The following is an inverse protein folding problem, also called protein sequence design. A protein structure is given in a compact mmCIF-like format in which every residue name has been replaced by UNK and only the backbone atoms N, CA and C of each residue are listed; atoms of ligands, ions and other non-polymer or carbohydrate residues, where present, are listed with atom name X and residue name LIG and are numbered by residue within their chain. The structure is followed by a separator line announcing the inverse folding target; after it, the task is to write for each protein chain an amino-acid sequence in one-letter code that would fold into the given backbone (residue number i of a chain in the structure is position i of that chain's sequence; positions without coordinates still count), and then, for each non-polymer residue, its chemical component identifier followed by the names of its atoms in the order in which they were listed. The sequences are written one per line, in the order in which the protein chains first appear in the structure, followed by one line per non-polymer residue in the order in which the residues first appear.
data_IF_687603571372
#
_entry.id   IF_687603571372
#
_cell.length_a   1.000
_cell.length_b   1.000
_cell.length_c   1.000
_cell.angle_alpha   90.00
_cell.angle_beta   90.00
_cell.angle_gamma   90.00
#
_symmetry.space_group_name_H-M   'P 1'
#
loop_
_entity.id
_entity.type
_entity.pdbx_description
1 polymer ?
#
# COMPACT_ATOMS: atom_id res chain seq x y z
N UNK A 1 -21.36 -32.75 20.87
CA UNK A 1 -21.45 -31.00 20.84
C UNK A 1 -20.54 -30.43 19.63
N UNK A 2 -21.09 -30.10 18.52
CA UNK A 2 -20.42 -29.50 17.13
C UNK A 2 -19.63 -28.40 17.49
N UNK A 3 -18.39 -28.58 17.94
CA UNK A 3 -17.72 -27.09 18.58
C UNK A 3 -18.11 -26.03 17.27
N UNK A 4 -17.75 -24.68 18.00
CA UNK A 4 -17.96 -23.63 16.67
C UNK A 4 -16.54 -22.59 17.10
N UNK A 5 -15.89 -22.47 16.09
CA UNK A 5 -14.51 -21.73 16.08
C UNK A 5 -15.42 -20.97 15.23
N UNK A 6 -14.73 -19.56 15.50
CA UNK A 6 -14.64 -18.05 14.61
C UNK A 6 -13.06 -17.82 14.33
N UNK A 7 -12.91 -17.51 13.20
CA UNK A 7 -11.68 -17.00 12.63
C UNK A 7 -11.52 -15.38 12.39
N UNK A 8 -10.33 -14.95 12.24
CA UNK A 8 -10.11 -13.82 11.24
C UNK A 8 -8.63 -13.70 10.41
N UNK A 9 -9.13 -13.69 9.04
CA UNK A 9 -7.96 -13.99 8.28
C UNK A 9 -7.75 -12.27 7.64
N UNK A 10 -6.32 -12.00 7.67
CA UNK A 10 -5.75 -10.59 7.43
C UNK A 10 -4.17 -10.81 6.83
N UNK A 11 -3.91 -10.33 5.38
CA UNK A 11 -2.69 -10.35 4.99
C UNK A 11 -2.54 -8.60 4.19
N UNK A 12 -0.91 -8.68 4.39
CA UNK A 12 -0.91 -6.99 4.16
C UNK A 12 -1.25 -6.60 2.83
N UNK A 13 -1.25 -6.72 1.75
CA UNK A 13 -1.77 -7.01 0.59
C UNK A 13 -3.08 -6.90 0.16
N UNK A 14 -3.55 -8.10 1.10
CA UNK A 14 -5.43 -8.06 1.33
C UNK A 14 -5.68 -8.87 -0.26
N UNK A 15 -5.25 -9.36 -0.75
CA UNK A 15 -5.22 -10.04 -2.32
C UNK A 15 -6.01 -11.40 -2.34
N UNK A 16 -4.94 -12.48 -2.18
CA UNK A 16 -5.08 -13.89 -2.10
C UNK A 16 -4.78 -14.42 -0.95
N UNK A 17 -4.10 -14.09 -0.05
CA UNK A 17 -3.25 -15.16 1.20
C UNK A 17 -4.62 -14.71 1.99
N UNK A 18 -5.07 -13.62 2.14
CA UNK A 18 -6.02 -13.49 2.97
C UNK A 18 -7.43 -14.39 2.72
N UNK A 19 -7.75 -14.89 1.59
CA UNK A 19 -8.98 -15.75 0.87
C UNK A 19 -8.75 -16.82 0.74
N UNK A 20 -7.64 -17.01 0.79
CA UNK A 20 -6.86 -18.21 0.83
C UNK A 20 -6.91 -19.39 1.69
N UNK A 21 -6.23 -18.74 3.40
CA UNK A 21 -5.90 -19.18 4.53
C UNK A 21 -7.86 -19.19 4.88
N UNK A 22 -8.65 -18.67 4.48
CA UNK A 22 -10.01 -18.68 5.16
C UNK A 22 -10.35 -19.80 4.45
N UNK A 23 -10.54 -19.91 3.62
CA UNK A 23 -11.39 -21.31 2.38
C UNK A 23 -10.09 -22.68 2.74
N UNK A 24 -9.10 -22.34 3.18
CA UNK A 24 -8.10 -23.51 3.88
C UNK A 24 -9.05 -23.55 5.34
N UNK A 25 -9.20 -23.09 5.91
CA UNK A 25 -9.87 -23.23 7.50
C UNK A 25 -11.12 -23.38 7.80
N UNK A 26 -11.66 -22.96 6.68
CA UNK A 26 -12.93 -23.45 6.47
C UNK A 26 -13.30 -25.08 5.78
N UNK A 27 -12.82 -25.48 4.48
CA UNK A 27 -12.48 -26.98 4.64
C UNK A 27 -11.68 -28.04 5.60
N UNK A 28 -10.96 -27.21 6.55
CA UNK A 28 -10.53 -27.99 7.55
C UNK A 28 -11.17 -28.01 8.73
N UNK A 29 -11.79 -27.08 9.03
CA UNK A 29 -12.87 -27.21 9.73
C UNK A 29 -14.02 -28.43 9.69
N UNK A 30 -14.69 -28.06 8.18
CA UNK A 30 -15.78 -28.97 7.46
C UNK A 30 -15.17 -30.22 7.62
N UNK A 31 -13.94 -30.76 7.84
CA UNK A 31 -13.63 -31.87 7.38
C UNK A 31 -13.44 -32.93 8.71
N UNK A 32 -13.47 -31.59 9.57
CA UNK A 32 -13.53 -32.04 11.41
C UNK A 32 -14.61 -32.18 11.55
N UNK A 33 -15.66 -31.86 11.09
CA UNK A 33 -16.97 -31.75 11.43
C UNK A 33 -17.06 -30.41 12.66
N UNK A 34 -16.91 -29.27 12.40
CA UNK A 34 -16.79 -28.28 13.30
C UNK A 34 -17.66 -26.91 12.53
N UNK A 35 -18.17 -26.36 13.29
CA UNK A 35 -19.03 -25.68 12.74
C UNK A 35 -17.87 -24.05 12.95
N UNK A 36 -17.49 -23.22 11.22
CA UNK A 36 -16.46 -22.45 11.46
C UNK A 36 -17.35 -21.00 10.87
N UNK A 37 -17.17 -19.81 11.08
CA UNK A 37 -17.20 -18.93 10.91
C UNK A 37 -15.90 -17.61 10.06
N UNK A 38 -15.59 -17.52 9.24
CA UNK A 38 -14.16 -16.75 8.73
C UNK A 38 -14.74 -15.25 8.41
N UNK A 39 -14.18 -14.12 9.16
CA UNK A 39 -14.06 -12.39 9.14
C UNK A 39 -12.55 -12.66 8.16
N UNK A 40 -12.85 -12.42 7.00
CA UNK A 40 -11.66 -11.87 6.14
C UNK A 40 -11.52 -10.38 6.11
N UNK A 41 -10.34 -9.62 6.04
CA UNK A 41 -9.88 -8.43 6.41
C UNK A 41 -9.23 -8.46 5.11
N UNK A 42 -9.46 -8.20 3.52
CA UNK A 42 -9.00 -8.02 2.68
C UNK A 42 -8.73 -6.77 2.13
N UNK A 43 -8.41 -6.60 0.88
CA UNK A 43 -8.15 -5.17 0.23
C UNK A 43 -9.78 -4.62 -0.08
N UNK A 44 -10.17 -5.74 -0.46
CA UNK A 44 -11.82 -5.18 0.10
C UNK A 44 -12.55 -4.72 1.12
N UNK A 45 -11.92 -4.78 1.95
CA UNK A 45 -12.61 -4.53 3.42
C UNK A 45 -12.74 -6.17 4.39
N UNK A 46 -13.60 -5.72 5.31
CA UNK A 46 -13.87 -6.53 6.09
C UNK A 46 -15.05 -6.89 5.33
N UNK A 47 -15.07 -8.62 5.26
CA UNK A 47 -16.26 -9.69 5.00
C UNK A 47 -16.62 -10.46 5.85
N UNK A 48 -17.99 -10.76 5.86
CA UNK A 48 -18.20 -12.09 6.50
C UNK A 48 -18.06 -11.89 7.95
N UNK A 49 -18.00 -10.19 8.63
CA UNK A 49 -17.97 -9.58 10.14
C UNK A 49 -18.65 -10.09 10.99
N UNK A 50 -17.77 -10.88 11.82
CA UNK A 50 -18.35 -11.31 12.92
C UNK A 50 -19.07 -10.55 13.94
N UNK A 51 -20.25 -11.11 14.49
CA UNK A 51 -21.13 -10.62 15.35
C UNK A 51 -20.87 -10.81 16.73
N UNK A 52 -21.58 -9.97 17.84
CA UNK A 52 -21.51 -10.40 18.87
C UNK A 52 -21.73 -11.78 19.60
N UNK A 53 -22.73 -11.95 18.74
CA UNK A 53 -23.68 -13.45 19.24
C UNK A 53 -22.81 -14.45 18.24
N UNK A 54 -22.13 -14.37 17.13
CA UNK A 54 -21.16 -15.44 16.59
C UNK A 54 -19.66 -15.50 17.48
N UNK A 55 -18.95 -14.56 18.15
CA UNK A 55 -18.17 -14.63 19.17
C UNK A 55 -18.36 -15.14 20.59
N UNK A 56 -19.53 -15.04 21.01
CA UNK A 56 -20.16 -15.19 22.30
C UNK A 56 -20.56 -16.84 22.27
N UNK A 57 -20.93 -17.27 20.90
CA UNK A 57 -21.34 -18.81 21.11
C UNK A 57 -19.99 -19.56 20.55
N UNK A 58 -18.77 -19.01 20.14
CA UNK A 58 -17.19 -19.94 19.74
C UNK A 58 -16.66 -20.43 20.87
N UNK A 59 -16.80 -21.70 20.62
CA UNK A 59 -15.62 -22.63 21.80
C UNK A 59 -14.32 -21.68 21.62
N UNK A 60 -13.89 -20.92 20.44
CA UNK A 60 -12.44 -20.56 19.91
C UNK A 60 -12.18 -19.88 19.28
N UNK A 61 -11.64 -18.91 19.06
CA UNK A 61 -11.13 -17.51 18.48
C UNK A 61 -9.63 -18.09 17.90
N UNK A 62 -9.14 -18.00 16.40
CA UNK A 62 -8.25 -18.21 15.54
C UNK A 62 -8.31 -16.85 14.82
N UNK A 63 -7.09 -16.31 15.21
CA UNK A 63 -6.57 -15.17 14.16
C UNK A 63 -4.99 -15.42 12.92
N UNK A 64 -5.74 -15.65 12.26
CA UNK A 64 -4.47 -16.10 11.13
C UNK A 64 -3.93 -14.91 10.46
N UNK A 65 -3.41 -14.03 10.80
CA UNK A 65 -3.02 -12.44 9.67
C UNK A 65 -1.64 -12.23 10.33
N UNK A 66 -1.51 -11.78 9.30
CA UNK A 66 0.18 -10.92 8.81
C UNK A 66 0.38 -9.41 9.06
N UNK A 67 -1.11 -8.78 9.69
CA UNK A 67 -0.80 -7.77 10.15
C UNK A 67 -1.58 -7.48 11.67
N UNK A 68 -1.84 -5.95 12.18
CA UNK A 68 -2.26 -6.13 13.47
C UNK A 68 -3.72 -5.89 13.68
N UNK A 69 -4.13 -7.16 14.31
CA UNK A 69 -6.03 -7.05 14.20
C UNK A 69 -6.00 -6.67 15.90
N UNK A 70 -7.05 -6.16 16.39
CA UNK A 70 -7.43 -5.90 17.53
C UNK A 70 -8.28 -6.53 18.12
N UNK A 71 -8.00 -7.78 19.11
CA UNK A 71 -8.35 -8.74 19.73
C UNK A 71 -8.96 -8.22 20.97
N UNK A 72 -9.28 -7.10 21.23
CA UNK A 72 -10.67 -6.55 22.40
C UNK A 72 -11.89 -7.35 22.08
N UNK A 73 -12.40 -7.20 21.05
CA UNK A 73 -13.48 -8.03 20.50
C UNK A 73 -13.88 -9.56 20.88
N UNK A 74 -12.54 -10.15 21.39
CA UNK A 74 -12.74 -12.01 21.75
C UNK A 74 -11.90 -11.51 23.31
N UNK A 75 -11.93 -10.37 24.22
CA UNK A 75 -12.06 -10.73 25.79
C UNK A 75 -13.08 -11.78 25.86
N UNK A 76 -12.19 -12.95 27.14
CA UNK A 76 -12.64 -13.87 27.69
C UNK A 76 -12.74 -15.11 26.93
N UNK A 77 -12.42 -14.85 25.64
CA UNK A 77 -12.34 -16.21 24.56
C UNK A 77 -11.17 -16.88 24.62
N UNK A 78 -11.32 -18.21 24.19
CA UNK A 78 -9.94 -18.77 24.12
C UNK A 78 -9.55 -18.35 22.59
N UNK A 79 -8.11 -17.75 22.76
CA UNK A 79 -7.61 -17.11 21.52
C UNK A 79 -6.46 -18.06 21.23
N UNK A 80 -6.13 -17.88 20.13
CA UNK A 80 -5.05 -18.81 19.15
C UNK A 80 -4.69 -17.55 18.30
N UNK A 81 -3.52 -17.24 18.38
CA UNK A 81 -3.22 -16.25 16.58
C UNK A 81 -1.44 -16.86 16.22
N UNK A 82 -1.50 -16.41 14.97
CA UNK A 82 -0.82 -16.96 13.82
C UNK A 82 -1.13 -16.43 12.54
N UNK A 83 0.45 -16.67 11.33
CA UNK A 83 0.07 -16.26 10.53
C UNK A 83 -0.47 -16.60 9.26
N UNK A 84 -1.08 -15.61 8.37
CA UNK A 84 -1.74 -16.26 7.11
C UNK A 84 -1.19 -17.50 6.29
N UNK A 85 -0.37 -17.57 6.20
CA UNK A 85 0.96 -18.36 5.67
C UNK A 85 0.32 -19.90 6.43
N UNK A 86 0.34 -20.31 7.73
CA UNK A 86 0.24 -21.33 8.48
C UNK A 86 -0.98 -22.02 8.43
N UNK A 87 -2.21 -21.24 8.09
CA UNK A 87 -3.31 -21.50 7.60
C UNK A 87 -3.79 -21.97 6.33
N UNK A 88 -2.58 -21.53 5.42
CA UNK A 88 -2.76 -21.85 4.06
C UNK A 88 -1.99 -23.25 4.10
N UNK A 89 -0.92 -23.35 4.56
CA UNK A 89 0.15 -24.84 4.91
C UNK A 89 -0.42 -25.96 5.10
N UNK A 90 -1.00 -26.36 6.32
CA UNK A 90 -1.50 -27.21 7.13
C UNK A 90 -2.58 -27.19 8.38
N UNK A 91 -3.98 -26.37 7.89
CA UNK A 91 -5.11 -25.94 8.69
C UNK A 91 -5.70 -27.01 9.26
N UNK A 92 -5.74 -28.05 9.19
CA UNK A 92 -5.94 -29.24 10.10
C UNK A 92 -5.48 -29.38 11.71
N UNK A 93 -3.70 -29.66 10.86
CA UNK A 93 -2.72 -29.58 12.06
C UNK A 93 -3.51 -27.90 12.95
N UNK A 94 -3.14 -26.62 12.26
CA UNK A 94 -3.76 -25.89 12.90
C UNK A 94 -4.69 -25.69 13.97
N UNK A 95 -5.72 -26.36 13.39
CA UNK A 95 -7.20 -26.23 14.35
C UNK A 95 -6.48 -27.20 15.38
N UNK A 96 -5.91 -28.26 15.41
CA UNK A 96 -5.91 -29.07 16.13
C UNK A 96 -4.96 -28.64 17.64
N UNK A 97 -3.59 -27.92 16.29
CA UNK A 97 -3.09 -26.83 17.67
C UNK A 97 -3.21 -26.06 18.56
N UNK A 98 -4.65 -24.91 17.55
CA UNK A 98 -5.16 -23.87 18.49
C UNK A 98 -5.75 -24.83 19.70
N UNK A 99 -6.69 -25.98 19.64
CA UNK A 99 -7.59 -26.24 20.58
C UNK A 99 -6.40 -26.96 21.81
N UNK A 100 -5.11 -27.17 21.67
CA UNK A 100 -4.22 -27.43 22.83
C UNK A 100 -3.38 -25.63 23.18
N UNK A 101 -3.25 -25.16 22.44
CA UNK A 101 -2.25 -23.94 23.01
C UNK A 101 -3.17 -22.71 23.25
N UNK A 102 -4.26 -22.45 22.76
CA UNK A 102 -5.65 -21.32 22.74
C UNK A 102 -5.62 -21.29 24.05
N UNK A 103 -4.97 -19.71 24.78
CA UNK A 103 -5.82 -19.18 26.27
C UNK A 103 -6.36 -18.11 26.14
N UNK A 104 -7.56 -18.39 27.69
CA UNK A 104 -8.20 -16.96 27.78
C UNK A 104 -7.32 -15.46 27.20
N UNK A 105 -8.18 -14.97 26.57
CA UNK A 105 -7.77 -13.46 26.52
C UNK A 105 -8.52 -12.28 27.25
N UNK A 106 -7.51 -11.60 27.82
CA UNK A 106 -7.86 -10.99 28.75
C UNK A 106 -8.53 -10.92 30.23
N UNK A 107 -7.43 -12.00 31.19
CA UNK A 107 -7.12 -11.89 32.18
C UNK A 107 -5.78 -11.44 32.52
N UNK A 108 -5.50 -10.98 33.85
CA UNK A 108 -4.55 -10.18 34.33
C UNK A 108 -3.24 -11.50 34.25
N UNK A 109 -2.31 -11.18 34.01
CA UNK A 109 -1.02 -11.81 33.52
C UNK A 109 -1.15 -13.12 32.59
N UNK A 110 -2.11 -13.35 31.04
CA UNK A 110 -2.34 -13.97 30.45
C UNK A 110 -1.55 -13.91 29.13
N UNK A 111 -0.19 -14.61 28.73
CA UNK A 111 0.71 -14.94 27.31
C UNK A 111 -0.31 -15.49 26.72
N UNK A 112 -0.55 -15.09 25.97
CA UNK A 112 -0.90 -16.28 24.45
C UNK A 112 -0.06 -16.20 23.63
N UNK A 113 0.37 -17.63 23.38
CA UNK A 113 1.21 -18.44 22.33
C UNK A 113 2.82 -17.56 22.22
N UNK A 114 3.58 -18.02 21.66
CA UNK A 114 4.82 -18.21 20.98
C UNK A 114 4.95 -15.95 20.22
N UNK A 115 3.96 -15.45 20.07
CA UNK A 115 3.33 -14.38 19.52
C UNK A 115 3.16 -13.49 20.42
N UNK A 116 3.94 -12.44 21.08
CA UNK A 116 2.93 -11.45 21.81
C UNK A 116 2.14 -10.45 21.25
N UNK A 117 1.10 -11.00 20.65
CA UNK A 117 0.33 -9.68 20.60
C UNK A 117 0.57 -8.32 21.30
N UNK A 118 1.13 -7.47 20.56
CA UNK A 118 1.43 -6.10 21.55
C UNK A 118 2.61 -5.85 21.03
N UNK A 119 3.71 -6.58 20.77
CA UNK A 119 5.48 -6.10 20.72
C UNK A 119 6.01 -6.77 19.59
N UNK A 120 6.33 -6.43 18.72
CA UNK A 120 6.27 -6.22 17.35
C UNK A 120 7.40 -5.14 16.94
N UNK A 121 7.90 -5.13 18.27
CA UNK A 121 9.09 -3.49 18.21
C UNK A 121 10.22 -3.90 16.86
N UNK A 122 10.51 -5.44 16.99
CA UNK A 122 11.48 -5.37 16.47
C UNK A 122 11.51 -5.81 14.95
N UNK A 123 10.09 -6.31 14.20
CA UNK A 123 10.27 -5.98 13.09
C UNK A 123 9.20 -4.63 12.03
N UNK A 124 9.15 -3.59 13.14
CA UNK A 124 8.72 -2.43 12.42
C UNK A 124 9.74 -1.65 11.84
N UNK A 125 10.26 -1.85 10.48
CA UNK A 125 11.46 -1.82 10.32
C UNK A 125 11.20 -0.68 9.05
N UNK A 126 11.72 -0.30 8.43
CA UNK A 126 11.60 0.73 7.51
C UNK A 126 10.62 0.74 5.90
N UNK A 127 10.99 -0.85 5.46
CA UNK A 127 10.17 -1.49 4.57
C UNK A 127 8.66 -1.47 4.76
N UNK A 128 8.01 -2.25 6.45
CA UNK A 128 6.67 -1.82 6.44
C UNK A 128 6.33 -0.98 6.78
N UNK A 129 6.71 0.73 6.94
CA UNK A 129 6.38 1.28 6.69
C UNK A 129 6.02 2.25 5.18
N UNK A 130 6.82 1.93 4.21
CA UNK A 130 6.64 1.94 2.69
C UNK A 130 5.78 0.68 2.28
N UNK A 131 5.35 -0.23 2.66
CA UNK A 131 4.72 -1.23 2.13
C UNK A 131 3.39 -0.87 2.91
N UNK A 132 3.10 0.19 3.99
CA UNK A 132 2.00 0.39 4.10
C UNK A 132 1.27 1.42 3.16
N UNK A 133 2.33 2.45 2.33
CA UNK A 133 1.44 3.42 1.90
C UNK A 133 1.69 2.70 0.34
N UNK A 134 2.31 1.40 -0.10
CA UNK A 134 2.30 1.11 -1.27
C UNK A 134 0.66 0.27 -1.41
N UNK A 135 0.44 -0.23 -0.31
CA UNK A 135 -0.62 -1.04 -0.34
C UNK A 135 -2.01 0.07 -0.21
N UNK A 136 -1.89 1.48 0.19
CA UNK A 136 -2.96 2.39 -0.47
C UNK A 136 -3.41 2.96 -1.35
N UNK A 137 -2.11 2.98 -1.94
CA UNK A 137 -1.64 4.10 -2.92
C UNK A 137 -2.59 2.78 -4.53
N UNK A 138 -2.14 1.49 -4.17
CA UNK A 138 -2.47 0.39 -5.78
C UNK A 138 -3.99 0.90 -6.00
N UNK A 139 -4.92 0.93 -5.35
CA UNK A 139 -6.12 1.19 -5.17
C UNK A 139 -6.74 1.78 -6.64
N UNK A 140 -6.01 3.04 -6.18
CA UNK A 140 -6.02 4.70 -6.77
C UNK A 140 -5.51 4.58 -7.84
N UNK A 141 -4.56 3.86 -7.70
CA UNK A 141 -3.51 3.32 -9.69
C UNK A 141 -4.01 2.73 -10.23
N UNK A 142 -5.03 1.29 -9.77
CA UNK A 142 -5.69 0.60 -10.50
C UNK A 142 -7.07 1.47 -10.94
N UNK A 143 -7.70 2.02 -10.55
CA UNK A 143 -9.08 3.00 -10.79
C UNK A 143 -8.47 4.03 -11.92
N UNK A 144 -7.17 4.58 -10.96
CA UNK A 144 -6.91 5.70 -12.46
C UNK A 144 -6.77 5.34 -13.90
N UNK A 145 -5.71 4.03 -13.87
CA UNK A 145 -5.01 3.43 -14.90
C UNK A 145 -6.06 2.81 -15.65
N UNK A 146 -7.00 2.38 -15.49
CA UNK A 146 -8.45 1.81 -15.71
C UNK A 146 -9.01 3.25 -16.41
N UNK A 147 -9.49 3.54 -15.82
CA UNK A 147 -10.08 5.23 -16.69
C UNK A 147 -9.49 5.91 -17.52
N UNK A 148 -8.12 6.21 -17.37
CA UNK A 148 -7.43 6.83 -18.85
C UNK A 148 -7.04 5.53 -19.83
N UNK A 149 -6.99 4.78 -19.65
CA UNK A 149 -7.40 3.13 -20.31
C UNK A 149 -8.47 3.32 -21.20
N UNK A 150 -9.61 3.29 -20.89
CA UNK A 150 -11.03 3.12 -21.23
C UNK A 150 -11.08 4.87 -22.33
N UNK A 151 -10.60 5.83 -21.65
CA UNK A 151 -10.71 7.16 -22.26
C UNK A 151 -9.77 7.12 -23.52
N UNK A 152 -8.40 6.47 -23.72
CA UNK A 152 -7.56 6.44 -24.69
C UNK A 152 -7.83 5.64 -26.05
N UNK A 153 -8.63 4.74 -25.49
CA UNK A 153 -9.57 3.70 -26.35
C UNK A 153 -10.21 4.93 -27.62
N UNK A 154 -10.44 6.12 -27.37
CA UNK A 154 -11.25 7.14 -27.59
C UNK A 154 -10.14 8.86 -28.20
N UNK A 155 -9.34 8.35 -27.94
CA UNK A 155 -8.16 9.60 -28.28
C UNK A 155 -7.84 9.06 -29.54
N UNK A 156 -8.20 9.09 -30.65
CA UNK A 156 -8.01 9.10 -31.67
C UNK A 156 -8.75 10.12 -32.66
N UNK A 157 -8.60 11.12 -32.85
CA UNK A 157 -9.00 12.10 -33.93
C UNK A 157 -9.12 10.99 -35.44
N UNK A 158 -10.08 11.18 -36.17
CA UNK A 158 -10.21 10.59 -37.60
C UNK A 158 -10.44 12.05 -38.37
N UNK A 159 -10.02 11.76 -39.72
CA UNK A 159 -10.62 13.13 -40.88
C UNK A 159 -11.58 12.47 -41.46
N UNK A 160 -12.20 13.61 -42.41
CA UNK A 160 -13.59 12.85 -43.30
C UNK A 160 -13.24 11.46 -43.94
N UNK A 161 -12.30 11.21 -44.23
CA UNK A 161 -12.41 9.73 -44.72
C UNK A 161 -11.93 8.52 -43.81
N UNK A 162 -12.42 8.94 -42.67
CA UNK A 162 -12.52 7.97 -41.08
C UNK A 162 -10.90 7.93 -40.92
N UNK A 163 -9.85 8.27 -41.43
CA UNK A 163 -8.02 7.66 -40.90
C UNK A 163 -8.02 8.44 -39.61
N UNK A 164 -7.57 7.75 -39.20
CA UNK A 164 -6.63 8.24 -37.51
C UNK A 164 -5.44 9.38 -37.67
N UNK A 165 -5.79 10.46 -38.00
CA UNK A 165 -4.44 11.88 -37.82
C UNK A 165 -4.29 12.37 -36.84
N UNK A 166 -4.41 12.16 -35.45
CA UNK A 166 -4.21 13.05 -34.58
C UNK A 166 -4.61 12.15 -32.85
N UNK A 167 -3.68 12.16 -32.09
CA UNK A 167 -3.84 12.03 -30.90
C UNK A 167 -4.58 12.92 -30.18
N UNK A 168 -6.16 12.76 -29.48
CA UNK A 168 -6.92 14.10 -28.84
C UNK A 168 -8.16 13.30 -28.82
N UNK A 169 -9.04 13.77 -28.26
CA UNK A 169 -10.35 13.68 -28.10
C UNK A 169 -11.35 14.34 -28.83
N UNK A 170 -12.66 13.85 -29.72
CA UNK A 170 -13.27 14.97 -30.18
C UNK A 170 -14.05 15.69 -29.32
N UNK A 171 -14.01 16.74 -28.66
CA UNK A 171 -14.58 17.29 -28.06
C UNK A 171 -15.85 18.40 -28.31
N UNK A 172 -16.72 17.95 -29.97
CA UNK A 172 -18.21 17.92 -29.98
C UNK A 172 -18.50 17.15 -30.37
N UNK A 173 -17.92 15.80 -29.88
CA UNK A 173 -19.52 14.72 -29.87
C UNK A 173 -19.45 14.42 -28.27
N UNK A 174 -20.62 14.27 -27.66
CA UNK A 174 -20.84 14.07 -26.23
C UNK A 174 -20.28 12.71 -25.40
N UNK A 175 -20.00 11.50 -26.78
CA UNK A 175 -18.70 10.83 -26.15
C UNK A 175 -17.73 11.37 -26.16
N UNK A 176 -17.18 12.02 -26.93
CA UNK A 176 -15.86 12.56 -26.79
C UNK A 176 -14.99 13.52 -26.50
N UNK A 177 -16.55 14.14 -25.31
CA UNK A 177 -15.94 15.21 -24.41
C UNK A 177 -16.10 13.95 -23.26
N UNK A 178 -17.23 13.32 -22.53
CA UNK A 178 -16.87 12.21 -21.97
C UNK A 178 -15.69 11.52 -21.87
N UNK A 179 -15.39 11.33 -22.84
CA UNK A 179 -14.21 10.36 -22.63
C UNK A 179 -12.38 11.33 -22.30
N UNK A 180 -12.58 12.22 -22.54
CA UNK A 180 -11.61 13.64 -22.18
C UNK A 180 -12.16 14.14 -20.59
N UNK A 181 -13.08 14.15 -19.94
CA UNK A 181 -13.28 14.12 -18.65
C UNK A 181 -13.00 13.13 -17.65
N UNK A 182 -12.99 11.52 -18.69
CA UNK A 182 -12.54 10.42 -17.76
C UNK A 182 -10.77 10.15 -17.57
N UNK A 183 -10.58 10.92 -19.05
CA UNK A 183 -8.63 10.53 -18.95
C UNK A 183 -8.52 11.98 -17.94
N UNK A 184 -9.03 13.32 -17.83
CA UNK A 184 -9.03 14.07 -16.70
C UNK A 184 -8.95 13.69 -15.34
N UNK A 185 -9.95 12.76 -15.00
CA UNK A 185 -10.28 12.01 -13.76
C UNK A 185 -8.88 11.31 -13.47
N UNK A 186 -9.21 10.07 -14.88
CA UNK A 186 -7.36 9.72 -14.22
C UNK A 186 -6.14 10.06 -14.01
N UNK A 187 -5.55 11.46 -14.88
CA UNK A 187 -4.70 12.10 -14.29
C UNK A 187 -4.86 12.52 -13.15
N UNK A 188 -5.64 13.05 -12.46
CA UNK A 188 -5.73 13.50 -11.36
C UNK A 188 -5.82 12.34 -10.58
N UNK A 189 -6.15 11.56 -10.13
CA UNK A 189 -6.10 10.21 -9.55
C UNK A 189 -4.79 10.20 -9.51
N UNK A 190 -3.60 9.13 -10.75
CA UNK A 190 -2.08 9.85 -11.11
C UNK A 190 -1.44 10.82 -10.14
N UNK A 191 -2.22 11.83 -9.61
CA UNK A 191 -1.42 13.57 -9.22
C UNK A 191 -1.71 12.81 -7.56
N UNK A 192 -2.93 12.31 -7.60
CA UNK A 192 -3.10 12.02 -6.05
C UNK A 192 -2.26 10.70 -4.97
N UNK A 193 -1.80 9.79 -6.18
CA UNK A 193 -1.25 8.51 -5.20
C UNK A 193 0.34 9.24 -4.87
N UNK A 194 1.08 9.91 -5.23
CA UNK A 194 1.79 10.05 -4.36
C UNK A 194 1.73 10.61 -2.91
N UNK A 195 0.81 11.65 -2.88
CA UNK A 195 0.42 12.20 -1.98
C UNK A 195 -0.18 11.62 -0.83
N UNK A 196 -1.16 10.37 -1.58
CA UNK A 196 -1.69 8.97 -0.80
C UNK A 196 -0.57 8.30 0.00
N UNK A 197 0.34 7.94 -0.99
CA UNK A 197 1.31 6.93 -0.50
C UNK A 197 2.01 7.85 0.67
N UNK A 198 2.57 8.91 0.58
CA UNK A 198 3.05 9.24 1.97
C UNK A 198 2.17 9.65 2.96
N UNK A 199 1.13 9.74 3.14
CA UNK A 199 0.04 10.16 3.75
C UNK A 199 0.14 8.88 4.99
N UNK A 200 -0.14 7.65 4.33
CA UNK A 200 0.05 6.37 4.74
C UNK A 200 1.30 5.95 5.57
N UNK A 201 2.66 6.00 4.67
CA UNK A 201 3.74 6.13 4.99
C UNK A 201 3.42 6.67 6.64
N UNK A 202 3.40 8.06 6.91
CA UNK A 202 3.26 8.74 7.47
C UNK A 202 2.55 8.33 9.19
N UNK A 203 1.51 7.79 8.34
CA UNK A 203 0.18 7.31 9.28
C UNK A 203 0.75 5.89 9.74
N UNK A 204 1.55 5.02 9.38
CA UNK A 204 2.20 4.08 9.83
C UNK A 204 3.10 4.29 11.24
N UNK A 205 3.56 5.56 11.21
CA UNK A 205 4.83 6.09 11.97
C UNK A 205 4.11 6.58 13.01
N UNK A 206 3.14 7.40 12.73
CA UNK A 206 2.41 8.30 13.62
C UNK A 206 0.69 8.70 13.84
N UNK A 207 0.17 7.33 13.14
CA UNK A 207 -1.47 7.43 13.18
C UNK A 207 -1.87 8.41 12.30
N UNK A 208 -3.32 9.02 12.71
CA UNK A 208 -4.12 9.58 11.44
C UNK A 208 -4.11 10.82 11.01
N UNK A 209 -3.04 11.87 12.81
CA UNK A 209 -2.69 13.27 12.75
C UNK A 209 -1.66 13.41 11.63
N UNK A 210 -0.77 12.31 11.38
CA UNK A 210 0.12 12.57 10.33
C UNK A 210 0.02 12.59 8.81
N UNK A 211 -1.63 12.07 8.47
CA UNK A 211 -1.82 11.84 7.23
C UNK A 211 -2.12 13.13 6.11
N UNK A 212 -2.27 14.45 6.52
CA UNK A 212 -3.16 15.12 5.94
C UNK A 212 -1.65 16.02 6.11
N UNK A 213 -0.71 16.45 6.94
CA UNK A 213 1.15 17.38 6.79
C UNK A 213 1.56 16.38 5.29
N UNK A 214 1.75 14.86 5.90
CA UNK A 214 2.46 14.25 4.71
C UNK A 214 1.99 14.39 3.10
N UNK A 215 0.28 14.04 3.30
CA UNK A 215 -0.22 14.47 1.79
C UNK A 215 0.34 15.93 1.13
N UNK A 216 0.54 16.69 2.09
CA UNK A 216 0.43 18.19 1.63
C UNK A 216 1.68 18.37 1.35
N UNK A 217 2.44 17.47 2.28
CA UNK A 217 4.48 17.84 1.94
C UNK A 217 4.98 17.20 0.67
N UNK A 218 4.23 16.04 0.57
CA UNK A 218 4.31 15.60 -0.53
C UNK A 218 3.79 15.50 -1.99
N UNK A 219 3.12 16.91 -2.43
CA UNK A 219 2.44 17.23 -2.91
C UNK A 219 3.62 18.71 -3.48
N UNK A 220 4.09 18.99 -2.12
CA UNK A 220 4.56 20.17 -2.56
C UNK A 220 6.59 20.20 -2.97
N UNK A 221 6.48 18.83 -2.36
CA UNK A 221 7.81 18.30 -2.96
C UNK A 221 7.70 17.95 -4.62
N UNK A 222 6.61 17.80 -4.95
CA UNK A 222 6.55 17.47 -6.11
C UNK A 222 5.88 18.68 -7.17
N UNK A 223 5.47 19.51 -6.25
CA UNK A 223 5.04 20.96 -7.37
C UNK A 223 6.60 21.52 -7.89
N UNK A 224 6.89 21.11 -9.20
CA UNK A 224 8.57 22.00 -9.72
C UNK A 224 7.82 23.41 -9.72
N UNK A 225 6.28 23.95 -9.62
CA UNK A 225 6.06 25.24 -9.79
C UNK A 225 6.67 25.91 -8.30
N UNK A 226 5.83 25.85 -7.25
CA UNK A 226 6.76 25.68 -5.88
C UNK A 226 8.06 25.69 -5.45
N UNK A 227 8.96 24.90 -6.25
CA UNK A 227 10.08 24.58 -6.21
C UNK A 227 10.83 25.61 -6.74
N UNK A 228 10.27 26.21 -7.60
CA UNK A 228 11.16 27.11 -8.86
C UNK A 228 11.89 26.00 -9.22
N UNK A 229 11.80 24.91 -9.88
CA UNK A 229 12.86 23.89 -10.81
C UNK A 229 12.36 23.54 -11.72
N UNK A 230 12.82 22.48 -12.65
CA UNK A 230 12.29 21.99 -14.09
C UNK A 230 11.27 20.60 -13.59
N UNK A 231 11.70 19.88 -12.26
CA UNK A 231 11.35 19.09 -11.57
C UNK A 231 11.12 18.31 -10.12
N UNK A 232 9.84 17.76 -9.99
CA UNK A 232 9.95 17.64 -8.54
C UNK A 232 10.68 16.48 -8.00
N UNK A 233 10.47 16.29 -6.30
CA UNK A 233 11.13 15.49 -5.80
C UNK A 233 11.06 14.16 -6.04
N UNK A 234 10.13 13.42 -6.60
CA UNK A 234 9.48 12.25 -7.23
C UNK A 234 9.07 11.67 -5.75
N UNK A 235 9.16 10.04 -5.82
CA UNK A 235 9.07 9.11 -4.72
C UNK A 235 10.06 9.20 -4.05
N UNK A 236 11.56 9.56 -4.07
CA UNK A 236 12.28 9.79 -2.98
C UNK A 236 11.92 11.22 -2.64
N UNK A 237 11.46 11.97 -2.73
CA UNK A 237 11.10 13.10 -2.05
C UNK A 237 9.94 12.75 -1.37
N UNK A 238 8.91 11.99 -1.92
CA UNK A 238 7.43 11.80 -0.92
C UNK A 238 7.83 10.90 -0.13
N UNK A 239 9.00 9.99 -0.04
CA UNK A 239 9.17 8.89 1.29
C UNK A 239 10.20 10.06 2.20
N UNK A 240 11.21 10.78 1.71
CA UNK A 240 11.70 11.66 2.72
C UNK A 240 11.20 12.77 3.36
N UNK A 241 9.81 13.19 2.59
CA UNK A 241 8.88 14.08 3.78
C UNK A 241 7.88 13.38 4.55
N UNK A 242 7.82 12.17 3.75
CA UNK A 242 6.58 11.00 4.93
C UNK A 242 7.65 10.62 5.87
N UNK A 243 8.44 10.46 5.79
CA UNK A 243 9.32 9.76 7.11
C UNK A 243 9.32 11.40 7.93
N UNK A 244 9.67 12.38 7.65
CA UNK A 244 10.10 13.79 8.31
C UNK A 244 8.84 13.76 9.31
N UNK A 245 7.75 13.68 8.35
CA UNK A 245 6.75 14.30 9.32
C UNK A 245 6.28 13.06 9.98
N UNK A 246 6.03 12.10 9.25
CA UNK A 246 5.58 11.03 10.52
C UNK A 246 6.03 10.68 12.05
N UNK A 247 7.91 11.00 11.90
CA UNK A 247 8.51 11.48 13.23
C UNK A 247 8.40 12.46 13.68
N UNK A 248 8.11 13.55 13.38
CA UNK A 248 8.02 15.18 13.69
C UNK A 248 6.19 14.67 14.21
N UNK A 249 5.41 14.34 14.03
CA UNK A 249 4.25 14.16 14.29
C UNK A 249 4.35 13.07 15.88
N UNK A 250 5.25 12.15 15.47
CA UNK A 250 5.37 11.11 16.32
C UNK A 250 6.04 12.22 17.80
N UNK A 251 7.04 12.64 17.61
CA UNK A 251 7.87 13.98 19.04
C UNK A 251 6.51 14.92 19.24
N UNK A 252 5.62 15.58 18.60
CA UNK A 252 4.42 16.92 18.93
C UNK A 252 3.54 15.76 19.68
N UNK A 253 2.86 14.37 19.47
CA UNK A 253 2.09 13.35 20.55
C UNK A 253 3.05 13.52 21.87
N UNK A 254 4.62 13.73 22.31
CA UNK A 254 5.16 13.62 23.57
C UNK A 254 5.47 14.90 24.04
N UNK A 255 4.85 16.03 23.75
CA UNK A 255 4.58 17.40 24.19
C UNK A 255 3.63 17.45 24.58
N UNK A 256 3.73 17.59 26.28
CA UNK A 256 2.75 17.82 27.38
C UNK A 256 1.45 18.91 27.37
N UNK A 257 0.25 18.85 26.69
CA UNK A 257 -0.22 19.88 26.16
C UNK A 257 -1.21 20.40 27.63
N UNK A 258 -1.56 21.97 27.60
CA UNK A 258 -2.48 22.22 28.75
C UNK A 258 -3.85 21.04 28.29
N UNK A 259 -4.53 20.91 29.84
CA UNK A 259 -5.98 19.86 29.88
C UNK A 259 -6.76 20.70 28.94
N UNK A 260 -7.06 21.87 28.50
CA UNK A 260 -7.75 22.53 27.95
C UNK A 260 -8.17 22.38 26.40
N UNK A 261 -6.94 21.96 25.93
CA UNK A 261 -6.18 22.09 24.59
C UNK A 261 -5.98 20.23 24.33
N UNK A 262 -5.47 19.22 25.04
CA UNK A 262 -5.80 17.91 24.76
C UNK A 262 -6.79 17.63 23.86
N UNK A 263 -8.37 17.81 23.90
CA UNK A 263 -9.16 17.01 22.47
C UNK A 263 -8.89 17.86 21.14
N UNK A 264 -8.45 18.87 21.01
CA UNK A 264 -7.87 19.63 19.58
C UNK A 264 -6.77 19.15 19.47
N UNK A 265 -5.70 19.11 20.16
CA UNK A 265 -4.40 18.82 19.80
C UNK A 265 -4.24 17.80 18.74
N UNK A 266 -4.83 16.44 18.29
CA UNK A 266 -4.49 15.41 17.09
C UNK A 266 -4.92 15.83 16.03
N UNK A 267 -6.29 17.28 16.32
CA UNK A 267 -7.16 17.04 15.02
C UNK A 267 -7.14 18.14 14.63
N UNK A 268 -6.19 19.42 15.22
CA UNK A 268 -6.28 20.39 14.32
C UNK A 268 -4.53 20.82 14.56
N UNK A 269 -4.53 20.82 16.18
CA UNK A 269 -2.97 21.76 16.14
C UNK A 269 -1.48 21.12 15.80
N UNK A 270 -1.71 19.57 16.10
CA UNK A 270 -0.93 18.65 15.24
C UNK A 270 -0.38 18.79 13.82
N UNK A 271 -2.16 18.76 12.80
CA UNK A 271 -1.54 18.50 11.70
C UNK A 271 -1.29 20.08 11.01
N UNK A 272 -1.77 21.36 11.91
CA UNK A 272 -1.37 22.73 11.33
C UNK A 272 0.29 22.80 11.85
N UNK A 273 0.52 22.88 12.68
CA UNK A 273 1.77 22.47 13.15
C UNK A 273 2.69 21.98 12.26
N UNK A 274 2.91 20.64 12.16
CA UNK A 274 3.60 19.57 10.81
C UNK A 274 3.38 19.93 9.43
N UNK A 275 2.55 20.69 9.09
CA UNK A 275 1.76 21.15 8.13
C UNK A 275 2.78 22.46 7.67
N UNK A 276 2.59 23.33 8.94
CA UNK A 276 3.29 24.56 8.34
C UNK A 276 4.88 24.71 8.54
N UNK A 277 5.61 23.11 9.30
CA UNK A 277 7.00 23.30 9.56
C UNK A 277 7.30 22.29 8.41
N UNK A 278 6.10 21.85 7.74
CA UNK A 278 6.88 20.43 6.14
C UNK A 278 7.00 21.56 5.25
N UNK A 279 6.11 22.40 4.90
CA UNK A 279 6.28 23.20 4.35
C UNK A 279 7.83 24.33 3.91
N UNK A 280 7.93 24.61 4.85
CA UNK A 280 9.21 25.31 5.77
C UNK A 280 10.70 24.15 4.97
N UNK A 281 10.98 23.35 5.49
CA UNK A 281 11.34 22.19 5.11
C UNK A 281 11.53 21.74 3.73
N UNK A 282 10.38 22.16 2.96
CA UNK A 282 10.22 21.45 1.73
C UNK A 282 10.80 22.41 0.96
N UNK A 283 10.52 23.86 1.26
CA UNK A 283 10.81 24.91 0.69
C UNK A 283 12.66 25.38 0.50
N UNK A 284 12.95 26.02 1.76
CA UNK A 284 14.03 25.95 1.90
C UNK A 284 15.25 25.24 2.63
N UNK A 285 15.20 23.78 2.39
CA UNK A 285 16.04 22.56 3.07
C UNK A 285 15.91 21.51 1.84
N UNK A 286 15.11 21.09 1.56
CA UNK A 286 14.92 19.22 0.66
C UNK A 286 14.49 19.36 -0.44
N UNK A 287 13.83 20.74 -0.50
CA UNK A 287 12.83 20.21 -1.85
C UNK A 287 13.77 20.65 -2.83
N UNK A 288 14.62 21.48 -3.15
CA UNK A 288 15.35 21.90 -4.02
C UNK A 288 16.94 21.40 -4.69
N UNK A 289 17.38 20.48 -3.37
CA UNK A 289 18.34 19.54 -3.35
C UNK A 289 17.92 18.13 -4.28
N UNK A 290 16.82 17.66 -3.81
CA UNK A 290 16.22 16.54 -4.56
C UNK A 290 15.54 16.33 -5.62
N UNK A 291 14.86 17.40 -6.10
CA UNK A 291 14.88 17.50 -7.26
C UNK A 291 15.85 18.01 -7.91
N UNK A 292 16.70 18.10 -7.96
CA UNK A 292 17.98 18.66 -8.75
C UNK A 292 18.72 17.24 -8.98
N UNK A 293 18.92 16.50 -7.88
CA UNK A 293 19.19 14.96 -7.84
C UNK A 293 18.07 14.20 -8.85
N UNK A 294 17.08 14.25 -8.37
CA UNK A 294 15.95 13.54 -9.30
C UNK A 294 16.28 13.71 -10.92
N UNK A 295 16.51 15.16 -11.09
CA UNK A 295 16.86 15.40 -12.67
C UNK A 295 17.92 14.88 -13.52
N UNK A 296 19.24 15.03 -12.54
CA UNK A 296 20.17 14.38 -12.63
C UNK A 296 20.27 12.45 -13.30
N UNK A 297 19.52 12.36 -12.03
CA UNK A 297 19.22 10.69 -11.90
C UNK A 297 18.21 10.23 -13.41
N UNK A 298 17.12 11.24 -13.93
CA UNK A 298 16.76 11.05 -15.01
C UNK A 298 16.92 10.94 -16.60
N UNK A 299 17.95 12.24 -16.38
CA UNK A 299 18.78 12.70 -17.75
C UNK A 299 20.04 11.46 -17.85
N UNK A 300 20.64 11.22 -16.55
CA UNK A 300 21.38 9.83 -16.81
C UNK A 300 20.81 8.35 -17.51
N UNK A 301 19.12 7.78 -16.82
CA UNK A 301 18.78 7.01 -17.63
C UNK A 301 17.82 7.17 -19.08
N UNK A 302 17.83 8.72 -19.33
CA UNK A 302 17.62 8.91 -20.52
C UNK A 302 18.73 8.82 -21.51
N UNK A 303 19.95 9.20 -21.33
CA UNK A 303 20.82 9.39 -21.84
C UNK A 303 21.43 7.99 -21.96
N UNK A 304 21.21 6.57 -21.26
CA UNK A 304 21.60 5.35 -21.23
C UNK A 304 21.11 4.70 -22.25
N UNK A 305 19.49 5.00 -22.13
CA UNK A 305 18.34 4.42 -22.89
C UNK A 305 18.69 4.96 -24.50
N UNK A 306 18.41 6.11 -24.52
CA UNK A 306 18.86 6.82 -26.03
C UNK A 306 20.30 5.95 -26.71
N UNK A 307 21.81 6.24 -25.91
CA UNK A 307 22.87 6.10 -26.54
C UNK A 307 23.16 4.68 -26.74
N UNK A 308 22.32 3.53 -25.60
CA UNK A 308 22.42 2.30 -25.30
C UNK A 308 21.54 1.20 -26.04
N UNK A 309 20.97 0.34 -27.12
CA UNK A 309 19.72 0.06 -27.34
C UNK A 309 19.50 -1.68 -27.04
N UNK A 310 20.66 -1.54 -25.85
CA UNK A 310 20.62 -3.03 -24.98
C UNK A 310 20.34 -2.96 -23.66
N UNK A 311 20.35 -1.43 -22.76
CA UNK A 311 19.99 -0.63 -22.11
C UNK A 311 18.57 -1.40 -21.10
N UNK A 312 18.04 -1.39 -21.81
CA UNK A 312 16.39 -1.70 -21.49
C UNK A 312 16.36 -3.24 -21.10
N UNK A 313 16.93 -4.23 -21.77
CA UNK A 313 17.02 -5.81 -21.72
C UNK A 313 17.70 -6.27 -20.44
N UNK A 314 19.20 -5.46 -20.46
CA UNK A 314 19.58 -5.56 -19.11
C UNK A 314 18.84 -4.84 -17.72
N UNK A 315 18.03 -3.81 -17.41
CA UNK A 315 17.52 -3.54 -16.64
C UNK A 315 16.39 -4.47 -16.54
N UNK A 316 15.44 -4.63 -17.38
CA UNK A 316 14.55 -5.61 -17.49
C UNK A 316 15.46 -7.05 -16.67
N UNK A 317 16.19 -7.48 -17.18
CA UNK A 317 16.79 -8.91 -16.46
C UNK A 317 17.33 -8.95 -15.03
N UNK A 318 17.71 -7.45 -14.78
CA UNK A 318 17.79 -7.46 -13.47
C UNK A 318 16.69 -7.34 -12.45
N UNK A 319 15.76 -6.23 -12.81
CA UNK A 319 14.46 -6.55 -12.07
C UNK A 319 13.94 -7.61 -12.25
N UNK A 320 13.92 -8.40 -13.01
CA UNK A 320 13.28 -9.72 -12.81
C UNK A 320 13.72 -10.90 -12.37
N UNK A 321 15.32 -10.75 -12.46
CA UNK A 321 16.43 -11.66 -11.26
C UNK A 321 16.10 -11.33 -9.89
N UNK A 322 15.89 -9.83 -9.48
CA UNK A 322 15.65 -9.82 -7.62
C UNK A 322 14.19 -10.24 -7.47
N UNK A 323 13.01 -9.92 -8.72
CA UNK A 323 11.48 -10.66 -8.22
C UNK A 323 12.03 -12.16 -8.37
N UNK A 324 12.74 -12.99 -9.00
CA UNK A 324 12.47 -14.47 -8.57
C UNK A 324 13.91 -14.72 -7.68
N UNK A 325 14.47 -13.68 -6.93
CA UNK A 325 15.65 -14.38 -6.29
C UNK A 325 15.14 -14.42 -4.82
N UNK A 326 13.84 -13.91 -4.44
CA UNK A 326 13.96 -14.65 -2.50
C UNK A 326 12.04 -14.48 -2.68
N UNK A 327 11.50 -15.03 -4.30
CA UNK A 327 9.91 -15.37 -4.06
C UNK A 327 9.11 -14.67 -3.29
N UNK A 328 9.24 -13.08 -2.49
CA UNK A 328 8.46 -12.24 -1.98
C UNK A 328 8.64 -11.97 -0.39
N UNK A 329 10.47 -12.28 -0.57
CA UNK A 329 11.01 -11.68 0.73
C UNK A 329 12.07 -10.28 0.16
N UNK A 330 12.85 -9.59 0.92
CA UNK A 330 13.24 -8.47 1.14
C UNK A 330 13.54 -7.89 -0.46
N UNK A 331 14.53 -8.26 -0.96
CA UNK A 331 14.82 -8.37 -2.37
C UNK A 331 13.66 -8.02 -3.61
N UNK A 332 12.71 -9.47 -3.53
CA UNK A 332 11.39 -8.75 -4.39
C UNK A 332 11.04 -8.21 -4.21
N UNK A 333 10.82 -7.47 -3.10
CA UNK A 333 10.04 -6.34 -2.37
C UNK A 333 10.61 -4.62 -2.72
N UNK A 334 11.79 -5.07 -2.75
CA UNK A 334 12.87 -3.58 -3.32
C UNK A 334 12.28 -3.62 -4.59
N UNK A 335 12.89 -4.78 -5.21
CA UNK A 335 12.52 -4.44 -7.19
C UNK A 335 10.81 -3.78 -6.90
N UNK A 336 9.76 -4.22 -7.15
CA UNK A 336 8.77 -3.51 -6.71
C UNK A 336 8.88 -2.16 -6.61
N UNK A 337 8.87 -1.94 -5.07
CA UNK A 337 8.96 -0.52 -4.59
C UNK A 337 9.65 0.35 -5.77
N UNK A 338 10.73 -0.09 -6.48
CA UNK A 338 11.78 0.56 -7.22
C UNK A 338 11.29 0.99 -8.77
N UNK A 339 10.35 -0.33 -9.71
CA UNK A 339 10.05 -0.97 -10.87
C UNK A 339 8.76 -0.02 -10.34
N UNK A 340 7.59 0.16 -9.61
CA UNK A 340 6.48 1.06 -9.35
C UNK A 340 6.52 2.60 -9.28
N UNK A 341 8.09 2.99 -8.60
CA UNK A 341 8.43 3.94 -8.57
C UNK A 341 8.90 4.86 -9.60
N UNK A 342 9.40 4.19 -10.56
CA UNK A 342 9.88 4.67 -11.52
C UNK A 342 8.74 5.20 -12.44
N UNK A 343 8.33 3.95 -12.87
CA UNK A 343 7.19 3.99 -13.79
C UNK A 343 5.71 5.17 -13.22
N UNK A 344 5.88 5.42 -12.00
CA UNK A 344 4.69 6.24 -11.37
C UNK A 344 5.48 7.75 -11.83
N UNK A 345 6.99 7.76 -11.01
CA UNK A 345 7.53 9.38 -11.41
C UNK A 345 7.31 9.92 -13.07
N UNK A 346 8.16 8.91 -13.86
CA UNK A 346 7.77 9.38 -15.07
C UNK A 346 7.01 9.28 -15.62
N UNK A 347 6.27 8.99 -15.39
CA UNK A 347 4.35 8.79 -15.55
C UNK A 347 3.82 10.24 -15.27
N UNK A 348 4.28 10.55 -14.49
CA UNK A 348 3.79 12.15 -13.65
C UNK A 348 4.37 12.90 -14.22
N UNK A 349 5.87 13.02 -13.88
CA UNK A 349 6.55 13.89 -14.92
C UNK A 349 6.76 14.34 -16.48
N UNK A 350 6.45 13.23 -17.55
CA UNK A 350 6.64 12.89 -18.96
C UNK A 350 5.34 12.49 -19.40
N UNK A 351 4.40 12.81 -18.79
CA UNK A 351 2.96 12.05 -19.25
C UNK A 351 3.58 10.64 -19.78
N UNK A 352 2.15 10.13 -20.10
CA UNK A 352 2.23 8.44 -20.87
C UNK A 352 3.49 8.32 -22.10
N UNK A 353 3.71 9.42 -23.22
CA UNK A 353 4.97 9.27 -23.76
C UNK A 353 6.06 9.38 -23.25
N UNK A 354 6.21 9.71 -22.53
CA UNK A 354 7.60 9.72 -21.59
C UNK A 354 7.79 8.64 -20.43
N UNK A 355 6.71 7.98 -20.18
CA UNK A 355 7.19 7.01 -19.32
C UNK A 355 8.19 6.13 -19.09
N UNK A 356 8.91 6.02 -18.26
CA UNK A 356 9.71 4.80 -18.22
C UNK A 356 8.98 3.94 -17.61
N UNK A 357 8.25 2.48 -18.93
CA UNK A 357 7.72 1.66 -18.56
C UNK A 357 8.60 0.50 -18.29
N UNK A 358 10.09 0.68 -18.70
CA UNK A 358 11.11 -0.53 -18.08
C UNK A 358 11.25 -1.41 -17.00
N UNK A 359 11.69 -1.06 -16.16
CA UNK A 359 11.56 -1.31 -14.76
C UNK A 359 10.09 -1.99 -14.01
N UNK A 360 9.00 -1.02 -14.16
CA UNK A 360 7.81 -1.34 -13.59
C UNK A 360 6.97 -2.61 -14.80
N UNK A 361 7.07 -2.69 -15.59
CA UNK A 361 6.73 -3.83 -16.58
C UNK A 361 7.64 -4.84 -16.60
N UNK A 362 8.99 -4.89 -16.15
CA UNK A 362 9.61 -6.41 -16.36
C UNK A 362 9.61 -6.56 -15.01
N UNK A 363 9.22 -5.95 -13.44
CA UNK A 363 8.69 -6.55 -12.37
C UNK A 363 7.45 -6.72 -12.31
N UNK A 364 6.51 -6.27 -12.96
CA UNK A 364 5.38 -7.46 -12.95
C UNK A 364 4.83 -8.21 -13.85
N UNK A 365 5.62 -8.17 -15.07
CA UNK A 365 5.57 -9.13 -15.68
C UNK A 365 6.19 -11.02 -14.73
N UNK A 366 7.63 -10.46 -14.30
CA UNK A 366 7.85 -11.49 -13.50
C UNK A 366 7.48 -12.31 -11.90
N UNK A 367 6.23 -11.13 -11.68
CA UNK A 367 5.67 -11.51 -10.52
C UNK A 367 4.51 -12.62 -11.02
N UNK A 368 3.61 -12.26 -12.30
CA UNK A 368 2.91 -12.75 -13.10
C UNK A 368 3.70 -14.03 -13.44
N UNK A 369 4.66 -14.49 -13.78
CA UNK A 369 4.89 -15.91 -13.88
C UNK A 369 4.54 -16.92 -12.57
N UNK A 370 4.37 -17.25 -12.23
CA UNK A 370 4.38 -18.40 -10.85
C UNK A 370 6.03 -19.13 -11.16
N UNK A 371 6.66 -19.33 -9.92
CA UNK A 371 7.80 -19.93 -9.51
C UNK A 371 7.73 -21.09 -10.50
N UNK A 372 8.39 -21.34 -11.45
CA UNK A 372 7.90 -22.73 -12.19
C UNK A 372 8.55 -23.95 -11.58
N UNK A 373 7.84 -24.48 -10.94
CA UNK A 373 7.83 -25.45 -9.58
C UNK A 373 9.06 -26.29 -10.11
N UNK A 374 10.23 -26.19 -9.48
CA UNK A 374 11.24 -27.17 -9.30
C UNK A 374 10.93 -27.83 -7.97
#
# INVERSE_FOLDING_TARGET
MEKKIVAVTACAAGIAHTYMAAESLEQAAKKMGYEIKVETNGAIGAENVLTKQDIEQADMVIVASDIKIDPIRFTGKRLFVTQSNQAIEDSEALINQAFEEAKIFGKKGAKVGKIQVGNDKDKVNFFTHIMSGISYMVPMVIAAGLLLTIANLYAFQRDDLGRIVKWGFDNKTQMGFLMAKLFYVGQIGFKLMIPLFAGFVANSIADKPAIAPAMIGAYLVNDPEFLNTKAGGGFIGAIIVAFIVGYMVKGLKKVKWPKLLVPIVPIMIIPFIATAVIMLIVLYVIGNPIAVGMDAMYKGLTDLNNNYSGAPILIGAICGAMIGFDLGGPINKTALVFGTAIFTDTLTKYGINGANFVPGTATQAAISVAPLGV
#
